data_IF_182107875161
#
_entry.id   IF_182107875161
#
_cell.length_a   1.000
_cell.length_b   1.000
_cell.length_c   1.000
_cell.angle_alpha   90.00
_cell.angle_beta   90.00
_cell.angle_gamma   90.00
#
_symmetry.space_group_name_H-M   'P 1'
#
loop_
_entity.id
_entity.type
_entity.pdbx_description
1 polymer ?
#
# COMPACT_ATOMS: atom_id res chain seq x y z
N UNK A 1 -57.41 71.84 -7.27
CA UNK A 1 -56.74 69.84 -7.56
C UNK A 1 -54.93 70.41 -8.00
N UNK A 2 -54.01 70.26 -7.06
CA UNK A 2 -52.78 70.32 -7.37
C UNK A 2 -51.90 68.53 -7.41
N UNK A 3 -51.59 67.92 -8.62
CA UNK A 3 -51.09 66.63 -8.51
C UNK A 3 -49.64 66.89 -7.69
N UNK A 4 -49.35 65.88 -7.35
CA UNK A 4 -48.30 65.51 -6.18
C UNK A 4 -47.42 64.54 -7.49
N UNK A 5 -46.21 65.01 -7.46
CA UNK A 5 -45.55 63.64 -9.02
C UNK A 5 -44.97 63.29 -7.86
N UNK A 6 -44.92 61.66 -8.02
CA UNK A 6 -44.62 59.99 -7.45
C UNK A 6 -42.81 60.19 -7.92
N UNK A 7 -42.15 60.34 -6.71
CA UNK A 7 -41.04 59.81 -7.23
C UNK A 7 -41.00 58.14 -7.43
N UNK A 8 -40.77 57.33 -8.43
CA UNK A 8 -40.32 56.42 -8.52
C UNK A 8 -38.70 56.22 -8.17
N UNK A 9 -38.30 55.53 -7.35
CA UNK A 9 -37.08 55.02 -7.02
C UNK A 9 -36.97 53.44 -7.80
N UNK A 10 -35.69 53.95 -8.88
CA UNK A 10 -35.78 52.82 -10.03
C UNK A 10 -34.45 52.27 -8.76
N UNK A 11 -35.19 51.30 -8.39
CA UNK A 11 -33.77 49.58 -7.67
C UNK A 11 -33.18 49.28 -9.04
N UNK A 12 -31.48 50.27 -9.13
CA UNK A 12 -30.92 49.00 -9.41
C UNK A 12 -30.43 47.64 -9.07
N UNK A 13 -30.82 46.87 -9.65
CA UNK A 13 -30.76 45.37 -9.69
C UNK A 13 -29.10 45.41 -10.10
N UNK A 14 -27.77 45.75 -8.54
CA UNK A 14 -26.71 45.27 -9.24
C UNK A 14 -26.46 43.95 -8.98
N UNK A 15 -26.35 43.37 -10.26
CA UNK A 15 -25.94 41.84 -10.62
C UNK A 15 -24.31 41.66 -10.03
N UNK A 16 -24.27 41.49 -8.44
CA UNK A 16 -22.75 40.99 -8.26
C UNK A 16 -22.26 39.89 -9.21
N UNK A 17 -21.34 40.09 -10.00
CA UNK A 17 -20.31 39.02 -10.67
C UNK A 17 -19.53 38.17 -9.24
N UNK A 18 -20.21 37.14 -8.76
CA UNK A 18 -19.29 36.61 -7.99
C UNK A 18 -17.85 35.92 -8.58
N UNK A 19 -17.14 36.75 -8.07
CA UNK A 19 -15.28 36.27 -8.47
C UNK A 19 -15.53 35.26 -7.79
N UNK A 20 -14.97 33.53 -9.02
CA UNK A 20 -14.59 32.65 -8.62
C UNK A 20 -13.95 32.11 -9.39
N UNK A 21 -13.75 30.38 -8.73
CA UNK A 21 -12.61 29.54 -9.57
C UNK A 21 -13.17 28.55 -9.96
N UNK A 22 -12.81 28.15 -10.83
CA UNK A 22 -13.40 27.11 -11.72
C UNK A 22 -12.18 26.07 -11.85
N UNK A 23 -12.17 24.52 -11.65
CA UNK A 23 -11.14 23.51 -11.98
C UNK A 23 -12.10 22.47 -13.14
N UNK A 24 -11.52 22.69 -14.56
CA UNK A 24 -12.12 21.72 -15.46
C UNK A 24 -10.93 20.38 -15.64
N UNK A 25 -11.02 19.56 -15.98
CA UNK A 25 -9.96 17.88 -15.74
C UNK A 25 -10.60 17.31 -17.29
N UNK A 26 -9.08 16.96 -17.53
CA UNK A 26 -9.23 15.59 -18.83
C UNK A 26 -8.60 14.78 -18.02
N UNK A 27 -9.09 13.34 -17.35
CA UNK A 27 -10.92 12.86 -17.75
C UNK A 27 -11.83 14.14 -16.84
N UNK A 28 -13.42 14.01 -17.52
CA UNK A 28 -14.01 15.32 -16.53
C UNK A 28 -14.77 14.88 -15.45
N UNK A 29 -14.51 16.15 -14.84
CA UNK A 29 -15.09 15.88 -13.32
C UNK A 29 -16.49 15.27 -13.30
N UNK A 30 -16.64 14.71 -12.09
CA UNK A 30 -17.91 13.85 -12.04
C UNK A 30 -18.87 14.74 -10.96
N UNK A 31 -20.03 14.44 -10.77
CA UNK A 31 -20.56 15.73 -9.74
C UNK A 31 -20.82 15.99 -8.57
N UNK A 32 -19.77 15.62 -8.27
CA UNK A 32 -19.15 15.73 -6.85
C UNK A 32 -17.69 16.17 -6.50
N UNK A 33 -16.98 16.62 -7.44
CA UNK A 33 -15.81 17.25 -7.69
C UNK A 33 -14.72 15.61 -7.52
N UNK A 34 -15.36 14.78 -8.39
CA UNK A 34 -14.37 13.89 -8.47
C UNK A 34 -14.08 13.31 -9.49
N UNK A 35 -13.25 13.13 -9.90
CA UNK A 35 -12.27 12.70 -10.74
C UNK A 35 -11.85 11.01 -10.53
N UNK A 36 -12.80 10.27 -11.91
CA UNK A 36 -12.37 8.73 -12.18
C UNK A 36 -11.50 8.94 -13.19
N UNK A 37 -10.53 7.81 -12.84
CA UNK A 37 -9.22 7.35 -13.55
C UNK A 37 -8.52 6.37 -12.95
N UNK A 38 -8.03 5.60 -14.18
CA UNK A 38 -6.97 4.11 -13.68
C UNK A 38 -5.46 4.55 -13.93
N UNK A 39 -4.50 3.92 -13.58
CA UNK A 39 -3.21 3.38 -13.14
C UNK A 39 -2.61 3.66 -14.11
N UNK A 40 -1.56 4.72 -14.74
CA UNK A 40 -0.75 4.80 -15.71
C UNK A 40 -1.33 5.61 -16.63
N UNK A 41 -2.45 6.55 -16.53
CA UNK A 41 -3.26 7.29 -17.34
C UNK A 41 -2.56 8.39 -16.87
N UNK A 42 -2.76 10.23 -17.72
CA UNK A 42 -2.99 11.06 -17.39
C UNK A 42 -3.81 11.96 -17.00
N UNK A 43 -3.81 12.61 -16.02
CA UNK A 43 -4.79 13.37 -15.94
C UNK A 43 -4.39 15.00 -15.63
N UNK A 44 -5.24 15.93 -16.81
CA UNK A 44 -4.82 16.93 -16.85
C UNK A 44 -6.13 18.19 -16.34
N UNK A 45 -5.17 19.07 -15.02
CA UNK A 45 -6.61 19.85 -14.42
C UNK A 45 -5.81 21.41 -14.98
N UNK A 46 -7.03 22.43 -15.23
CA UNK A 46 -6.97 23.21 -16.01
C UNK A 46 -7.88 24.24 -14.86
N UNK A 47 -7.13 25.25 -14.18
CA UNK A 47 -7.56 26.21 -13.54
C UNK A 47 -7.76 27.65 -14.40
N UNK A 48 -9.44 27.66 -13.71
CA UNK A 48 -9.77 29.38 -14.42
C UNK A 48 -10.35 30.16 -13.38
N UNK A 49 -10.07 31.07 -13.36
CA UNK A 49 -10.94 32.50 -12.48
C UNK A 49 -12.74 32.62 -13.25
N UNK A 50 -13.78 32.76 -12.51
CA UNK A 50 -14.65 32.63 -12.97
C UNK A 50 -15.10 33.78 -13.10
N UNK A 51 -15.44 34.46 -14.20
CA UNK A 51 -16.38 35.49 -15.02
C UNK A 51 -15.54 36.45 -16.03
N UNK A 52 -16.19 36.50 -17.18
CA UNK A 52 -15.39 36.67 -18.65
C UNK A 52 -14.85 38.30 -18.53
N UNK A 53 -14.28 38.51 -17.65
CA UNK A 53 -13.57 40.13 -17.95
C UNK A 53 -12.07 39.90 -17.85
N UNK A 54 -11.33 41.00 -19.09
CA UNK A 54 -10.37 41.29 -19.01
C UNK A 54 -9.29 41.46 -17.85
N UNK A 55 -10.06 41.63 -16.79
CA UNK A 55 -9.21 41.72 -15.65
C UNK A 55 -8.42 40.85 -14.89
N UNK A 56 -9.31 39.65 -15.26
CA UNK A 56 -8.97 38.26 -15.24
C UNK A 56 -7.74 37.42 -15.55
N UNK A 57 -6.94 38.01 -16.51
CA UNK A 57 -5.72 37.77 -17.62
C UNK A 57 -4.68 37.67 -16.16
N UNK A 58 -4.71 38.36 -15.51
CA UNK A 58 -3.28 39.00 -14.71
C UNK A 58 -3.20 38.33 -13.48
N UNK A 59 -4.72 37.58 -13.09
CA UNK A 59 -4.85 37.04 -11.58
C UNK A 59 -4.20 35.89 -11.44
N UNK A 60 -3.53 36.15 -10.75
CA UNK A 60 -2.44 34.73 -9.96
C UNK A 60 -2.96 33.67 -9.04
N UNK A 61 -2.82 32.68 -9.60
CA UNK A 61 -3.67 31.17 -9.05
C UNK A 61 -2.45 30.38 -8.44
N UNK A 62 -2.55 29.89 -7.30
CA UNK A 62 -2.24 29.05 -6.58
C UNK A 62 -2.60 27.61 -6.30
N UNK A 63 -1.81 26.31 -6.28
CA UNK A 63 -2.25 24.80 -6.55
C UNK A 63 -1.62 24.99 -5.55
N UNK A 64 -2.76 23.89 -4.77
CA UNK A 64 -2.47 22.46 -3.58
C UNK A 64 -2.52 21.43 -3.76
N UNK A 65 -1.97 20.72 -3.35
CA UNK A 65 -1.87 19.24 -3.90
C UNK A 65 -1.61 18.90 -2.44
N UNK A 66 -2.94 17.89 -1.77
CA UNK A 66 -3.37 17.78 -0.55
C UNK A 66 -2.95 18.74 0.97
N UNK A 67 -3.19 19.90 0.19
CA UNK A 67 -3.00 21.02 0.80
C UNK A 67 -1.36 21.32 1.17
N UNK A 68 -0.94 21.00 0.39
CA UNK A 68 0.98 21.21 -0.45
C UNK A 68 0.91 21.90 -1.40
N UNK A 69 1.91 23.26 -1.61
CA UNK A 69 1.64 24.37 -2.53
C UNK A 69 2.75 23.70 -3.98
N UNK A 70 1.66 23.31 -4.52
CA UNK A 70 2.32 23.11 -6.03
C UNK A 70 3.66 24.12 -6.55
N UNK A 71 4.88 23.71 -6.69
CA UNK A 71 5.36 25.04 -7.77
C UNK A 71 5.19 24.91 -8.97
N UNK A 72 4.53 26.14 -9.37
CA UNK A 72 3.99 26.74 -10.49
C UNK A 72 5.42 27.19 -10.99
N UNK A 73 5.51 27.07 -12.75
CA UNK A 73 6.43 28.21 -13.07
C UNK A 73 5.70 29.24 -13.55
N UNK A 74 6.54 30.34 -13.64
CA UNK A 74 5.74 31.64 -13.79
C UNK A 74 4.63 31.79 -14.97
N UNK A 75 4.91 31.67 -15.99
CA UNK A 75 3.38 31.47 -17.12
C UNK A 75 2.66 31.01 -16.72
N UNK A 76 2.73 30.53 -15.53
CA UNK A 76 1.39 28.92 -15.44
C UNK A 76 1.11 29.48 -14.12
N UNK A 77 1.32 30.57 -14.17
CA UNK A 77 0.43 31.32 -12.22
C UNK A 77 -0.61 32.49 -12.84
N UNK A 78 -0.76 33.03 -13.75
CA UNK A 78 -1.59 34.00 -14.30
C UNK A 78 -2.51 33.36 -15.01
N UNK A 79 -3.90 34.19 -14.50
CA UNK A 79 -5.46 33.53 -16.09
C UNK A 79 -5.85 32.39 -15.89
N UNK A 80 -5.04 31.92 -16.37
CA UNK A 80 -5.21 30.23 -16.79
C UNK A 80 -4.04 29.44 -16.47
N UNK A 81 -4.22 28.39 -15.19
CA UNK A 81 -3.08 27.55 -14.53
C UNK A 81 -3.39 25.85 -14.71
N UNK A 82 -2.28 25.38 -15.64
CA UNK A 82 -2.54 23.74 -15.92
C UNK A 82 -1.55 23.36 -14.73
N UNK A 83 -2.31 22.12 -14.55
CA UNK A 83 -1.02 20.68 -13.48
C UNK A 83 -1.55 19.65 -14.20
N UNK A 84 -0.48 18.90 -13.91
CA UNK A 84 -0.92 17.26 -14.63
C UNK A 84 0.11 15.97 -13.55
N UNK A 85 -0.80 15.04 -13.53
CA UNK A 85 -0.66 14.10 -12.92
C UNK A 85 -0.33 12.89 -14.09
N UNK A 86 0.56 12.71 -13.98
CA UNK A 86 0.99 11.62 -15.12
C UNK A 86 2.90 10.98 -14.67
N UNK A 87 2.86 9.47 -14.50
CA UNK A 87 1.82 8.59 -14.86
C UNK A 87 1.17 8.42 -13.17
N UNK A 88 -0.11 8.28 -13.27
CA UNK A 88 -1.21 7.90 -12.53
C UNK A 88 -0.64 6.51 -11.39
N UNK A 89 -0.61 6.81 -10.25
CA UNK A 89 0.21 6.06 -9.04
C UNK A 89 -0.78 5.35 -7.92
N UNK A 90 -0.94 4.33 -7.54
CA UNK A 90 -1.59 4.38 -6.13
C UNK A 90 -1.38 4.82 -5.02
N UNK A 91 -0.77 6.13 -4.93
CA UNK A 91 -0.49 7.34 -4.12
C UNK A 91 -1.54 8.25 -4.54
N UNK A 92 -1.51 8.63 -5.66
CA UNK A 92 -2.42 9.47 -5.89
C UNK A 92 -4.30 8.96 -6.08
N UNK A 93 -4.43 7.67 -5.51
CA UNK A 93 -5.61 7.59 -4.57
C UNK A 93 -6.42 8.65 -3.41
N UNK A 94 -7.66 9.10 -3.90
CA UNK A 94 -7.82 9.77 -2.80
C UNK A 94 -7.28 11.50 -2.43
N UNK A 95 -6.25 11.62 -3.33
CA UNK A 95 -5.07 13.12 -4.03
C UNK A 95 -6.37 14.29 -3.78
N UNK A 96 -6.44 15.17 -3.27
CA UNK A 96 -6.96 16.65 -3.29
C UNK A 96 -6.58 17.55 -4.29
N UNK A 97 -6.74 17.80 -5.21
CA UNK A 97 -6.14 19.08 -5.99
C UNK A 97 -7.14 20.36 -5.55
N UNK A 98 -6.25 21.44 -5.35
CA UNK A 98 -6.82 22.74 -4.69
C UNK A 98 -6.75 23.87 -5.86
N UNK A 99 -7.43 24.90 -6.33
CA UNK A 99 -6.76 25.64 -6.86
C UNK A 99 -7.34 26.97 -6.20
N UNK A 100 -6.91 28.05 -5.67
CA UNK A 100 -7.53 29.20 -5.56
C UNK A 100 -6.39 30.84 -6.10
N UNK A 101 -7.27 31.99 -5.85
CA UNK A 101 -6.77 32.75 -5.85
C UNK A 101 -5.86 33.35 -5.01
N UNK A 102 -4.08 34.26 -5.27
CA UNK A 102 -3.11 34.27 -4.50
C UNK A 102 -3.61 35.12 -3.81
N UNK A 103 -4.51 35.99 -3.78
CA UNK A 103 -5.24 37.41 -3.37
C UNK A 103 -5.96 37.07 -2.07
N UNK A 104 -7.08 36.15 -2.09
CA UNK A 104 -7.59 35.46 -1.43
C UNK A 104 -7.71 33.95 -1.77
N UNK A 105 -7.07 33.28 -0.66
CA UNK A 105 -7.07 31.74 -0.63
C UNK A 105 -9.10 31.68 -0.21
N UNK A 106 -10.14 32.00 0.33
CA UNK A 106 -11.19 31.85 -0.34
C UNK A 106 -12.08 31.32 -1.10
N UNK A 107 -11.73 31.98 -2.20
CA UNK A 107 -12.09 31.69 -3.24
C UNK A 107 -11.37 30.64 -4.20
N UNK A 108 -11.81 29.26 -4.22
CA UNK A 108 -11.75 28.82 -4.50
C UNK A 108 -12.07 27.42 -5.14
N UNK A 109 -11.80 26.04 -6.12
CA UNK A 109 -12.71 25.03 -5.45
C UNK A 109 -11.29 24.12 -5.76
N UNK A 110 -12.00 22.43 -5.67
CA UNK A 110 -11.25 21.34 -5.32
C UNK A 110 -12.04 20.11 -5.87
N UNK A 111 -11.02 19.43 -6.36
CA UNK A 111 -11.64 18.15 -7.00
C UNK A 111 -10.63 16.96 -6.60
N UNK A 112 -10.90 15.89 -6.04
CA UNK A 112 -10.51 14.97 -5.67
C UNK A 112 -9.92 13.51 -6.81
N UNK A 113 -9.00 12.76 -6.76
CA UNK A 113 -8.83 11.74 -7.68
C UNK A 113 -9.35 10.80 -7.13
N UNK A 114 -9.99 10.16 -7.43
CA UNK A 114 -10.68 8.35 -7.56
C UNK A 114 -9.52 7.54 -8.59
N UNK A 115 -8.78 6.87 -7.82
CA UNK A 115 -8.15 6.25 -8.83
C UNK A 115 -8.89 4.16 -8.60
N UNK A 116 -8.89 4.38 -10.09
CA UNK A 116 -9.45 2.51 -9.81
C UNK A 116 -8.17 1.49 -10.02
N UNK A 117 -8.41 0.60 -9.63
CA UNK A 117 -7.53 -0.43 -10.21
C UNK A 117 -7.68 -1.97 -9.37
N UNK A 118 -7.31 -3.07 -10.17
CA UNK A 118 -7.65 -4.36 -10.00
C UNK A 118 -6.80 -4.74 -8.73
N UNK A 119 -7.19 -5.65 -7.72
CA UNK A 119 -6.01 -6.52 -6.58
C UNK A 119 -4.74 -7.25 -7.67
N UNK A 120 -3.58 -6.32 -7.00
CA UNK A 120 -2.27 -6.75 -7.86
C UNK A 120 -1.39 -8.42 -7.14
N UNK A 121 -2.73 -9.13 -7.27
CA UNK A 121 -2.49 -10.29 -7.00
C UNK A 121 -2.03 -11.68 -8.20
N UNK A 122 -0.87 -11.48 -8.73
CA UNK A 122 -0.24 -12.30 -9.84
C UNK A 122 1.00 -12.92 -9.32
N UNK A 123 0.99 -14.46 -9.92
CA UNK A 123 2.20 -14.96 -9.87
C UNK A 123 2.15 -16.08 -9.04
N UNK A 124 3.72 -16.80 -9.12
CA UNK A 124 3.71 -18.02 -7.70
C UNK A 124 5.19 -17.17 -6.94
N UNK A 125 5.09 -17.76 -5.82
CA UNK A 125 6.02 -17.73 -5.00
C UNK A 125 6.45 -18.52 -4.03
N UNK A 126 8.01 -18.65 -4.05
CA UNK A 126 8.50 -20.15 -3.48
C UNK A 126 8.92 -19.93 -2.61
N UNK A 127 8.21 -20.94 -1.55
CA UNK A 127 8.51 -20.81 0.30
C UNK A 127 9.32 -22.09 0.30
N UNK A 128 10.62 -21.82 0.58
CA UNK A 128 10.80 -22.87 1.72
C UNK A 128 10.73 -22.78 3.43
N UNK A 129 10.32 -23.80 4.26
CA UNK A 129 10.38 -23.63 5.68
C UNK A 129 10.96 -24.52 6.08
N UNK A 130 11.78 -24.72 7.30
CA UNK A 130 12.01 -25.91 8.03
C UNK A 130 11.15 -25.93 8.91
N UNK A 131 10.95 -27.64 9.16
CA UNK A 131 10.05 -28.30 10.21
C UNK A 131 9.88 -27.94 11.12
N UNK A 132 9.05 -28.02 11.98
CA UNK A 132 8.86 -27.13 13.56
C UNK A 132 8.93 -25.59 13.45
N UNK A 133 8.99 -24.68 12.77
CA UNK A 133 9.28 -23.55 12.13
C UNK A 133 8.12 -23.47 11.85
N UNK A 134 8.00 -21.14 12.08
CA UNK A 134 6.82 -21.06 11.90
C UNK A 134 6.30 -20.62 10.62
N UNK A 135 5.25 -20.82 9.59
CA UNK A 135 5.22 -19.95 7.98
C UNK A 135 4.21 -19.22 8.31
N UNK A 136 4.42 -18.39 7.44
CA UNK A 136 3.86 -16.85 7.53
C UNK A 136 3.80 -16.81 5.75
N UNK A 137 2.31 -16.71 4.79
CA UNK A 137 2.06 -16.12 3.86
C UNK A 137 1.54 -15.51 4.24
N UNK A 138 1.91 -14.03 2.93
CA UNK A 138 1.12 -13.04 3.12
C UNK A 138 0.23 -12.55 1.72
N UNK A 139 -0.48 -12.68 1.20
CA UNK A 139 -1.46 -12.04 0.23
C UNK A 139 -2.18 -10.52 0.51
N UNK A 140 -0.74 -8.95 0.10
CA UNK A 140 -1.24 -8.45 -0.04
C UNK A 140 -1.95 -7.91 -0.98
N UNK A 141 -4.01 -7.40 -0.57
CA UNK A 141 -5.14 -7.18 -1.50
C UNK A 141 -4.82 -5.32 -1.59
N UNK A 142 -4.62 -4.88 -2.43
CA UNK A 142 -4.48 -3.50 -3.11
C UNK A 142 -5.34 -3.74 -4.32
N UNK A 143 -6.21 -3.14 -4.12
CA UNK A 143 -7.68 -2.62 -4.94
C UNK A 143 -8.72 -1.47 -4.65
N UNK A 144 -9.02 -0.71 -5.50
CA UNK A 144 -9.98 0.22 -5.52
C UNK A 144 -11.04 -0.05 -6.79
N UNK A 145 -12.20 -0.29 -6.20
CA UNK A 145 -12.95 -0.38 -5.65
C UNK A 145 -12.32 -2.00 -3.94
N UNK A 146 -12.67 -1.45 -2.87
CA UNK A 146 -12.05 -2.76 -1.85
C UNK A 146 -12.89 -3.58 -2.31
N UNK A 147 -11.89 -5.14 -2.45
CA UNK A 147 -12.44 -6.57 -2.64
C UNK A 147 -13.44 -7.13 -1.82
N UNK A 148 -14.57 -7.43 -2.56
CA UNK A 148 -16.00 -8.14 -0.90
C UNK A 148 -15.40 -9.34 -0.19
N UNK A 149 -14.64 -10.44 -1.11
CA UNK A 149 -14.26 -11.43 0.36
C UNK A 149 -12.79 -12.28 -0.36
N UNK A 150 -11.94 -12.60 0.60
CA UNK A 150 -10.50 -13.54 0.49
C UNK A 150 -10.56 -14.76 0.79
N UNK A 151 -9.98 -15.34 0.01
CA UNK A 151 -9.94 -16.84 0.68
C UNK A 151 -8.70 -17.69 0.61
N UNK A 152 -8.38 -18.59 1.24
CA UNK A 152 -7.30 -19.52 1.17
C UNK A 152 -7.78 -21.12 0.68
N UNK A 153 -7.03 -21.58 -0.16
CA UNK A 153 -7.06 -23.12 -0.18
C UNK A 153 -5.23 -23.39 -0.07
N UNK A 154 -5.52 -24.75 0.06
CA UNK A 154 -4.36 -25.39 0.32
C UNK A 154 -5.07 -26.74 -0.88
N UNK A 155 -3.63 -27.18 -1.93
CA UNK A 155 -3.84 -28.10 -2.71
C UNK A 155 -5.19 -28.01 -3.19
N UNK A 156 -5.73 -27.09 -3.50
CA UNK A 156 -7.31 -26.90 -4.28
C UNK A 156 -8.34 -26.96 -3.09
N UNK A 157 -7.72 -27.32 -1.97
CA UNK A 157 -9.26 -27.31 -1.02
C UNK A 157 -8.98 -26.78 0.10
N UNK A 158 -10.24 -25.94 0.27
CA UNK A 158 -9.98 -24.75 1.45
C UNK A 158 -9.14 -25.00 2.50
N UNK A 159 -8.27 -23.87 3.38
CA UNK A 159 -7.48 -24.67 4.32
C UNK A 159 -8.51 -24.83 5.19
N UNK A 160 -8.41 -26.13 5.90
CA UNK A 160 -8.61 -26.36 7.39
C UNK A 160 -8.03 -25.66 9.07
N UNK A 161 -8.62 -24.51 8.77
CA UNK A 161 -8.02 -23.99 10.14
C UNK A 161 -7.47 -24.73 11.22
N UNK A 162 -8.70 -25.66 12.13
CA UNK A 162 -8.35 -26.59 12.86
C UNK A 162 -7.50 -27.50 12.94
N UNK A 163 -8.15 -28.50 11.81
CA UNK A 163 -7.05 -29.85 11.63
C UNK A 163 -5.75 -29.18 11.46
N UNK A 164 -5.37 -28.19 10.63
CA UNK A 164 -3.86 -27.37 10.39
C UNK A 164 -3.24 -26.84 11.08
N UNK A 165 -4.14 -26.56 12.08
CA UNK A 165 -3.11 -25.20 13.26
C UNK A 165 -3.01 -24.25 12.58
N UNK A 166 -4.01 -23.80 11.23
CA UNK A 166 -3.62 -22.41 11.20
C UNK A 166 -4.29 -21.18 11.67
N UNK A 167 -4.17 -20.48 11.01
CA UNK A 167 -4.92 -18.60 11.82
C UNK A 167 -4.70 -17.69 10.45
N UNK A 168 -5.74 -17.62 10.42
CA UNK A 168 -5.99 -16.23 9.62
C UNK A 168 -6.24 -14.62 9.71
N UNK A 169 -5.62 -13.68 9.53
CA UNK A 169 -5.55 -12.65 9.63
C UNK A 169 -6.19 -11.59 8.30
N UNK A 170 -7.18 -10.99 8.84
CA UNK A 170 -7.61 -10.04 7.31
C UNK A 170 -8.03 -8.55 7.64
N UNK A 171 -7.19 -7.52 6.79
CA UNK A 171 -7.33 -6.18 7.28
C UNK A 171 -8.01 -5.10 6.22
N UNK A 172 -8.25 -6.34 5.10
CA UNK A 172 -8.83 -5.49 3.84
C UNK A 172 -7.86 -5.31 2.96
N UNK A 173 -6.70 -5.14 3.36
CA UNK A 173 -6.11 -4.98 2.29
C UNK A 173 -4.52 -6.09 2.29
N UNK A 174 -4.56 -6.65 3.27
CA UNK A 174 -3.89 -7.68 3.73
C UNK A 174 -4.34 -8.71 4.27
N UNK A 175 -4.08 -10.30 3.46
CA UNK A 175 -4.63 -11.49 4.18
C UNK A 175 -3.34 -11.89 4.50
N UNK A 176 -3.13 -12.81 5.89
CA UNK A 176 -2.15 -13.53 5.85
C UNK A 176 -2.72 -14.84 6.68
N UNK A 177 -2.12 -16.14 6.40
CA UNK A 177 -2.20 -17.56 6.61
C UNK A 177 -1.33 -17.46 7.26
N UNK A 178 -1.25 -18.11 8.82
CA UNK A 178 -0.32 -18.64 9.42
C UNK A 178 0.01 -19.84 10.58
N UNK A 179 1.03 -20.57 9.90
CA UNK A 179 1.30 -22.10 11.30
C UNK A 179 2.48 -21.28 12.61
N UNK A 180 2.18 -22.00 13.48
CA UNK A 180 3.24 -21.58 14.12
C UNK A 180 4.37 -22.70 14.49
N UNK A 181 3.68 -23.83 13.95
CA UNK A 181 5.09 -25.01 14.04
C UNK A 181 4.40 -25.98 12.70
N UNK A 182 5.29 -25.44 11.58
CA UNK A 182 5.01 -26.26 10.50
C UNK A 182 5.17 -27.67 10.68
N UNK A 183 4.59 -28.81 10.03
CA UNK A 183 5.15 -30.28 9.57
C UNK A 183 4.44 -30.69 8.45
N UNK A 184 5.11 -30.87 7.76
CA UNK A 184 5.59 -31.71 6.33
C UNK A 184 4.31 -32.29 5.77
N UNK A 185 4.16 -33.14 6.82
CA UNK A 185 2.56 -34.15 5.98
C UNK A 185 1.44 -33.10 5.66
N UNK A 186 1.40 -32.26 6.65
CA UNK A 186 0.44 -31.00 6.78
C UNK A 186 0.45 -29.94 6.20
N UNK A 187 1.35 -29.60 6.26
CA UNK A 187 2.01 -28.39 5.46
C UNK A 187 2.23 -27.86 4.08
N UNK A 188 2.98 -28.94 3.98
CA UNK A 188 3.31 -29.01 2.61
C UNK A 188 2.78 -29.04 1.18
N UNK A 189 2.49 -27.64 0.31
CA UNK A 189 1.73 -27.85 -1.06
C UNK A 189 1.53 -26.56 -1.79
N UNK A 190 0.70 -26.63 -2.30
CA UNK A 190 0.28 -25.60 -2.83
C UNK A 190 -0.63 -24.43 -2.13
N UNK A 191 -0.31 -23.09 -1.77
CA UNK A 191 -1.47 -22.58 -1.36
C UNK A 191 -1.55 -21.66 -2.68
N UNK A 192 -3.17 -21.08 -2.56
CA UNK A 192 -3.60 -20.00 -3.43
C UNK A 192 -4.28 -19.01 -2.24
N UNK A 193 -4.46 -17.67 -2.45
CA UNK A 193 -5.33 -16.78 -1.97
C UNK A 193 -5.50 -16.20 -2.85
N UNK A 194 -6.92 -16.15 -3.12
CA UNK A 194 -8.22 -15.90 -3.90
C UNK A 194 -8.73 -14.70 -3.10
N UNK A 195 -8.95 -12.89 -4.02
CA UNK A 195 -9.56 -12.42 -3.91
C UNK A 195 -10.96 -12.23 -4.83
N UNK A 196 -11.76 -11.83 -4.39
CA UNK A 196 -13.30 -11.57 -4.78
C UNK A 196 -13.37 -10.34 -5.47
N UNK A 197 -13.05 -9.31 -6.20
CA UNK A 197 -13.53 -8.25 -6.64
C UNK A 197 -15.10 -7.95 -7.58
N UNK A 198 -15.82 -6.86 -6.46
CA UNK A 198 -17.10 -6.85 -7.53
C UNK A 198 -17.06 -6.03 -8.94
N UNK A 199 -16.01 -5.80 -9.06
CA UNK A 199 -15.29 -4.61 -10.87
C UNK A 199 -14.84 -5.54 -11.01
N UNK A 200 -13.54 -5.94 -10.82
CA UNK A 200 -12.52 -6.63 -11.12
C UNK A 200 -12.32 -8.47 -11.56
N UNK A 201 -13.01 -8.79 -11.09
CA UNK A 201 -13.30 -10.39 -10.79
C UNK A 201 -12.67 -11.04 -9.46
N UNK A 202 -12.19 -12.09 -10.47
CA UNK A 202 -11.56 -12.73 -9.03
C UNK A 202 -9.64 -12.86 -9.68
N UNK A 203 -8.88 -12.50 -8.68
CA UNK A 203 -7.82 -12.45 -8.89
C UNK A 203 -6.58 -13.22 -7.79
N UNK A 204 -5.63 -13.72 -7.71
CA UNK A 204 -5.20 -15.17 -7.09
C UNK A 204 -3.49 -14.75 -7.03
N UNK A 205 -3.21 -14.98 -5.59
CA UNK A 205 -1.75 -15.44 -6.02
C UNK A 205 -0.96 -16.69 -5.69
N UNK A 206 -0.15 -17.28 -6.10
CA UNK A 206 0.25 -18.88 -5.26
C UNK A 206 1.62 -18.94 -5.10
N UNK A 207 1.41 -19.68 -3.72
CA UNK A 207 2.60 -20.10 -3.09
C UNK A 207 3.02 -21.20 -3.06
N UNK A 208 3.86 -21.52 -3.48
CA UNK A 208 4.48 -23.03 -3.12
C UNK A 208 5.46 -23.45 -2.71
N UNK A 209 5.09 -23.77 -1.41
CA UNK A 209 5.59 -24.32 -0.03
C UNK A 209 6.31 -25.74 -0.03
N UNK A 210 7.38 -25.65 0.60
CA UNK A 210 8.47 -26.92 0.71
C UNK A 210 8.98 -26.91 2.06
N UNK A 211 8.62 -27.98 2.71
CA UNK A 211 9.12 -28.49 4.01
C UNK A 211 9.94 -28.88 4.15
N UNK A 212 11.49 -28.24 4.59
CA UNK A 212 12.84 -29.07 4.83
C UNK A 212 12.88 -30.19 5.92
N UNK A 213 13.77 -30.50 6.18
CA UNK A 213 13.82 -31.57 7.32
C UNK A 213 14.74 -30.67 8.44
N UNK A 214 14.75 -30.40 9.72
CA UNK A 214 15.08 -29.57 10.73
C UNK A 214 16.94 -30.13 10.94
N UNK A 215 17.49 -29.03 10.64
CA UNK A 215 18.91 -29.00 10.43
C UNK A 215 18.84 -29.11 12.32
N UNK A 216 19.42 -30.20 12.45
CA UNK A 216 20.00 -30.75 14.09
C UNK A 216 21.11 -30.26 13.72
N UNK A 217 21.63 -29.07 14.19
CA UNK A 217 22.59 -27.68 15.01
C UNK A 217 23.31 -29.27 15.77
N UNK A 218 24.09 -30.28 15.81
CA UNK A 218 24.67 -31.16 16.29
C UNK A 218 25.80 -30.19 17.14
N UNK A 219 25.46 -30.13 18.71
CA UNK A 219 26.65 -29.53 19.25
C UNK A 219 28.25 -30.26 18.77
N UNK A 220 28.52 -30.16 17.58
CA UNK A 220 30.02 -30.77 17.55
C UNK A 220 31.06 -30.87 18.28
N UNK A 221 31.11 -29.24 18.65
CA UNK A 221 32.33 -28.42 19.30
C UNK A 221 32.39 -29.14 20.64
N UNK A 222 31.22 -28.92 21.25
CA UNK A 222 31.18 -29.97 22.70
C UNK A 222 31.44 -31.00 22.45
N UNK A 223 31.05 -31.70 21.85
CA UNK A 223 31.30 -33.17 21.83
C UNK A 223 32.85 -33.59 21.18
N UNK A 224 32.94 -32.99 20.50
CA UNK A 224 35.04 -33.12 20.21
C UNK A 224 35.44 -32.62 21.50
N UNK A 225 35.09 -31.32 22.25
CA UNK A 225 35.76 -30.59 23.95
C UNK A 225 35.81 -31.85 24.62
N UNK A 226 34.81 -32.65 24.97
CA UNK A 226 34.63 -34.08 25.46
C UNK A 226 35.47 -34.95 25.33
N UNK A 227 35.42 -35.49 23.85
CA UNK A 227 35.91 -36.19 23.41
C UNK A 227 37.50 -36.44 23.85
N UNK A 228 38.48 -34.98 23.90
CA UNK A 228 40.10 -34.60 23.88
C UNK A 228 40.26 -34.84 25.15
N UNK A 229 39.06 -34.29 26.11
CA UNK A 229 39.30 -34.33 27.40
C UNK A 229 39.00 -36.02 28.09
N UNK A 230 38.56 -36.66 27.39
CA UNK A 230 38.56 -38.40 27.99
C UNK A 230 39.86 -38.67 27.20
N UNK A 231 40.07 -38.46 26.05
CA UNK A 231 41.66 -39.09 25.64
C UNK A 231 42.59 -38.43 26.50
N UNK A 232 42.26 -37.31 26.90
CA UNK A 232 44.02 -36.97 27.50
C UNK A 232 43.93 -37.08 29.09
N UNK A 233 42.61 -36.88 29.63
CA UNK A 233 42.71 -37.85 30.73
C UNK A 233 43.11 -39.35 31.04
N UNK A 234 42.72 -40.34 30.10
CA UNK A 234 42.91 -41.33 30.00
C UNK A 234 44.27 -41.65 29.23
N UNK A 235 45.32 -40.81 29.01
CA UNK A 235 46.62 -40.88 28.89
C UNK A 235 47.41 -40.40 29.81
N UNK A 236 46.87 -39.64 30.49
CA UNK A 236 47.27 -39.38 32.02
C UNK A 236 47.54 -40.50 32.71
N UNK A 237 46.23 -41.23 32.87
CA UNK A 237 45.70 -42.11 33.83
C UNK A 237 46.96 -43.77 33.53
N UNK A 238 47.47 -43.69 31.82
CA UNK A 238 48.11 -44.59 31.97
C UNK A 238 49.75 -44.23 32.12
N UNK A 239 49.86 -42.73 31.74
CA UNK A 239 51.43 -42.34 32.16
C UNK A 239 51.61 -42.50 33.77
N UNK A 240 50.48 -41.94 34.46
CA UNK A 240 50.65 -42.22 36.05
C UNK A 240 50.78 -43.61 36.49
N UNK A 241 50.16 -44.82 36.28
CA UNK A 241 50.44 -45.84 36.15
C UNK A 241 52.00 -46.58 35.61
N UNK A 242 52.12 -46.30 34.83
CA UNK A 242 53.79 -46.55 34.25
C UNK A 242 54.80 -46.23 34.84
N UNK A 243 54.31 -44.82 35.61
CA UNK A 243 55.53 -43.91 36.76
C UNK A 243 55.48 -44.89 37.87
N UNK A 244 54.12 -45.26 38.24
CA UNK A 244 53.92 -45.93 39.45
C UNK A 244 54.77 -47.63 39.47
N UNK A 245 55.11 -48.56 38.34
CA UNK A 245 55.42 -49.67 37.82
C UNK A 245 56.82 -49.67 37.83
N UNK A 246 57.23 -48.16 36.74
CA UNK A 246 58.83 -48.39 36.64
C UNK A 246 59.71 -48.02 38.00
N UNK A 247 58.96 -47.21 38.87
CA UNK A 247 59.31 -47.04 40.84
C UNK A 247 59.44 -48.06 41.75
N UNK A 248 58.58 -49.77 40.71
CA UNK A 248 58.64 -50.82 41.88
C UNK A 248 59.35 -51.83 41.38
N UNK A 249 59.65 -51.68 40.29
CA UNK A 249 60.98 -52.12 39.66
C UNK A 249 62.57 -52.14 40.00
N UNK A 250 62.82 -51.13 41.24
CA UNK A 250 64.42 -50.56 40.79
C UNK A 250 64.63 -50.53 42.62
#
# INVERSE_FOLDING_TARGET
MMFRPSLFHLLFYCATQTLGVKIQSEPEVSGEGVIQTELQRTVTLLCLPDGGSETQADEELVWLRNGAVVILREENKKGRSSVCVTPVIHEDNGATFTCHLSRNATIRASVTLNVTYHPQLSGSEEVAVEDESALVLRCDIWANPPVSSVSWTLNGSAVDLFAGGFTVTNDGFTSQLTASSVEKSVHEGTYQCTANSPVYGEHSKRFQVTVTEKTMKFPLMPMIAGLVVVILTALLAVVSRWSKITKCCK
#
